data_IF_492958382698
#
_entry.id   IF_492958382698
#
_cell.length_a   1.000
_cell.length_b   1.000
_cell.length_c   1.000
_cell.angle_alpha   90.00
_cell.angle_beta   90.00
_cell.angle_gamma   90.00
#
_symmetry.space_group_name_H-M   'P 1'
#
loop_
_entity.id
_entity.type
_entity.pdbx_description
1 polymer ?
#
# COMPACT_ATOMS: atom_id res chain seq x y z
N UNK A 1 19.32 -11.77 18.31
CA UNK A 1 19.36 -10.81 18.71
C UNK A 1 19.60 -9.71 18.36
N UNK A 2 18.67 -9.61 17.38
CA UNK A 2 18.81 -7.85 16.62
C UNK A 2 18.86 -7.17 17.65
N UNK A 3 20.11 -6.43 17.40
CA UNK A 3 20.45 -5.63 17.98
C UNK A 3 19.75 -3.96 18.50
N UNK A 4 19.27 -3.10 19.51
CA UNK A 4 17.95 -2.79 20.01
C UNK A 4 18.29 -1.73 18.64
N UNK A 5 19.62 -1.50 18.82
CA UNK A 5 19.72 0.17 17.83
C UNK A 5 19.42 0.23 16.28
N UNK A 6 19.45 -1.17 16.22
CA UNK A 6 19.29 -2.07 14.46
C UNK A 6 17.76 -1.38 14.26
N UNK A 7 17.03 -1.74 14.96
CA UNK A 7 15.39 -1.46 14.64
C UNK A 7 15.08 -0.47 15.31
N UNK A 8 15.71 0.79 16.72
CA UNK A 8 15.62 2.20 16.80
C UNK A 8 15.98 2.56 15.70
N UNK A 9 16.99 2.53 14.45
CA UNK A 9 17.39 3.08 13.33
C UNK A 9 16.15 2.62 12.44
N UNK A 10 16.01 1.77 12.05
CA UNK A 10 14.45 1.84 11.37
C UNK A 10 13.56 2.24 11.86
N UNK A 11 12.90 2.51 12.89
CA UNK A 11 11.83 2.98 13.64
C UNK A 11 11.87 4.55 13.60
N UNK A 12 12.76 5.01 14.10
CA UNK A 12 13.34 6.35 13.72
C UNK A 12 12.36 7.40 12.88
N UNK A 13 12.03 8.69 13.44
CA UNK A 13 10.95 9.16 12.26
C UNK A 13 11.77 10.68 12.07
N UNK A 14 12.61 11.19 10.92
CA UNK A 14 12.32 12.16 10.72
C UNK A 14 11.28 13.21 10.98
N UNK A 15 11.71 14.63 10.01
CA UNK A 15 10.88 15.71 10.91
C UNK A 15 9.24 15.59 9.70
N UNK A 16 8.94 14.80 8.75
CA UNK A 16 7.75 14.59 8.13
C UNK A 16 7.12 13.20 8.55
N UNK A 17 7.50 12.81 9.79
CA UNK A 17 7.16 11.73 10.49
C UNK A 17 7.50 9.71 9.35
N UNK A 18 8.25 10.20 8.33
CA UNK A 18 8.87 9.23 7.91
C UNK A 18 9.90 8.33 8.45
N UNK A 19 10.34 6.75 8.46
CA UNK A 19 10.84 6.06 8.90
C UNK A 19 11.87 5.54 7.74
N UNK A 20 12.61 4.55 7.84
CA UNK A 20 13.53 3.81 7.05
C UNK A 20 12.61 3.25 5.94
N UNK A 21 11.55 2.60 5.98
CA UNK A 21 10.95 2.04 5.21
C UNK A 21 10.16 3.33 4.09
N UNK A 22 9.80 4.04 4.54
CA UNK A 22 8.98 5.04 4.09
C UNK A 22 9.86 6.06 3.45
N UNK A 23 11.50 6.33 3.68
CA UNK A 23 12.32 6.73 2.81
C UNK A 23 12.58 6.03 1.98
N UNK A 24 13.31 5.14 2.19
CA UNK A 24 13.37 3.46 1.14
C UNK A 24 12.60 4.01 0.05
N UNK A 25 11.01 3.07 0.13
CA UNK A 25 10.30 3.60 -0.57
C UNK A 25 10.08 4.26 -1.61
N UNK A 26 9.58 6.21 -0.64
CA UNK A 26 9.41 7.14 -1.47
C UNK A 26 11.06 6.94 -2.18
N UNK A 27 12.08 6.88 -2.00
CA UNK A 27 13.16 7.11 -3.19
C UNK A 27 13.54 6.44 -3.96
N UNK A 28 12.62 5.39 -4.21
CA UNK A 28 12.27 4.20 -4.60
C UNK A 28 14.26 2.62 -4.92
N UNK A 29 14.62 2.84 -3.02
CA UNK A 29 15.85 2.82 -3.32
C UNK A 29 15.58 0.69 -2.57
N UNK A 30 14.88 0.12 -3.44
CA UNK A 30 14.97 -1.30 -3.28
C UNK A 30 16.43 -1.91 -3.13
N UNK A 31 17.15 -1.32 -3.09
CA UNK A 31 18.69 -2.35 -2.70
C UNK A 31 19.00 -2.16 -0.90
N UNK A 32 18.79 -0.82 -0.56
CA UNK A 32 18.39 -0.59 1.04
C UNK A 32 17.60 -1.26 1.17
N UNK A 33 16.08 -2.30 0.89
CA UNK A 33 14.97 -2.37 1.29
C UNK A 33 15.53 -3.36 1.19
N UNK A 34 16.52 -4.17 0.32
CA UNK A 34 16.85 -5.84 0.00
C UNK A 34 17.86 -5.99 1.48
N UNK A 35 18.74 -5.16 1.82
CA UNK A 35 19.38 -4.65 2.90
C UNK A 35 19.25 -4.95 4.03
N UNK A 36 18.24 -4.23 4.33
CA UNK A 36 17.31 -4.21 5.54
C UNK A 36 16.15 -5.70 5.71
N UNK A 37 15.82 -6.01 4.68
CA UNK A 37 15.06 -7.55 4.57
C UNK A 37 15.95 -8.63 4.85
N UNK A 38 17.31 -9.03 4.41
CA UNK A 38 18.45 -9.33 4.83
C UNK A 38 18.89 -9.82 6.25
N UNK A 39 18.96 -8.51 7.02
CA UNK A 39 18.97 -8.18 8.26
C UNK A 39 17.50 -8.56 9.24
N UNK A 40 16.66 -8.83 9.02
CA UNK A 40 15.30 -8.98 9.69
C UNK A 40 14.84 -10.26 9.86
N UNK A 41 15.44 -11.17 10.67
CA UNK A 41 15.16 -12.39 10.67
C UNK A 41 13.52 -12.28 11.42
N UNK A 42 12.53 -11.70 11.91
CA UNK A 42 11.56 -12.09 11.98
C UNK A 42 10.47 -10.21 11.55
N UNK A 43 9.53 -10.98 11.12
CA UNK A 43 8.08 -9.94 10.28
C UNK A 43 8.21 -8.52 11.63
N UNK A 44 8.48 -7.54 11.44
CA UNK A 44 8.46 -6.17 12.06
C UNK A 44 6.85 -4.95 11.63
N UNK A 45 5.93 -5.87 12.05
CA UNK A 45 4.47 -5.38 11.40
C UNK A 45 4.22 -3.65 12.20
N UNK A 46 4.90 -3.64 13.30
CA UNK A 46 4.52 -1.97 14.07
C UNK A 46 5.53 -1.24 13.29
N UNK A 47 6.55 -1.26 12.91
CA UNK A 47 7.46 -0.11 12.04
C UNK A 47 7.06 -0.10 10.67
N UNK A 48 6.64 -1.01 10.01
CA UNK A 48 5.55 -1.19 8.70
C UNK A 48 4.51 -0.12 8.41
N UNK A 49 3.61 -0.40 9.72
CA UNK A 49 2.04 -0.21 9.85
C UNK A 49 2.02 1.32 10.11
N UNK A 50 3.20 1.84 10.66
CA UNK A 50 3.37 2.97 11.25
C UNK A 50 2.75 3.98 10.05
N UNK A 51 2.13 4.97 10.29
CA UNK A 51 2.18 6.31 9.48
C UNK A 51 2.83 7.55 9.92
N UNK A 52 3.30 8.15 8.43
CA UNK A 52 4.22 9.70 8.57
C UNK A 52 2.92 10.64 8.51
N UNK A 53 3.48 11.97 9.01
CA UNK A 53 2.81 13.09 9.40
C UNK A 53 1.14 13.60 8.22
N UNK A 54 1.52 12.59 7.25
CA UNK A 54 0.73 12.23 6.09
C UNK A 54 -0.32 11.56 6.02
N UNK A 55 -0.05 10.53 6.65
CA UNK A 55 -1.30 10.09 7.45
C UNK A 55 -0.92 8.48 6.70
N UNK A 56 0.37 8.28 5.45
CA UNK A 56 0.60 6.84 4.62
C UNK A 56 1.24 6.55 5.39
N UNK A 57 1.45 5.16 5.46
CA UNK A 57 2.12 4.13 5.35
C UNK A 57 2.88 3.57 4.49
N UNK A 58 4.05 3.29 4.38
CA UNK A 58 5.35 2.97 3.00
C UNK A 58 4.88 2.15 1.99
N UNK A 59 4.04 1.57 2.68
CA UNK A 59 3.07 0.74 1.15
C UNK A 59 2.54 1.59 0.45
N UNK A 60 1.78 3.00 1.15
CA UNK A 60 1.30 4.03 -0.13
C UNK A 60 2.14 4.94 -1.10
N UNK A 61 3.42 5.21 -0.08
CA UNK A 61 4.60 5.78 -0.96
C UNK A 61 4.63 4.93 -2.26
N UNK A 62 4.81 3.31 -2.42
CA UNK A 62 5.66 2.60 -3.36
C UNK A 62 4.51 2.59 -4.28
N UNK A 63 3.15 2.66 -4.05
CA UNK A 63 2.13 3.20 -5.22
C UNK A 63 2.40 4.78 -5.94
N UNK A 64 2.29 5.58 -4.90
CA UNK A 64 2.77 6.67 -5.48
C UNK A 64 3.93 7.10 -6.16
N UNK A 65 5.29 6.03 -6.17
CA UNK A 65 6.08 6.45 -7.37
C UNK A 65 5.61 6.00 -8.98
N UNK A 66 6.26 6.36 -9.78
CA UNK A 66 6.40 5.46 -11.38
C UNK A 66 7.35 4.41 -11.63
N UNK A 67 7.78 3.85 -10.30
CA UNK A 67 8.85 2.84 -10.59
C UNK A 67 8.52 1.37 -11.16
N UNK A 68 9.56 1.11 -11.96
CA UNK A 68 9.70 -0.25 -12.28
C UNK A 68 9.40 -1.38 -11.33
N UNK A 69 10.34 -1.11 -10.38
CA UNK A 69 10.46 -1.93 -8.91
C UNK A 69 9.20 -1.52 -8.01
N UNK A 70 8.28 -1.70 -8.04
CA UNK A 70 7.05 -1.07 -7.15
C UNK A 70 6.49 -1.94 -6.50
N UNK A 71 6.31 -3.44 -7.48
CA UNK A 71 6.24 -5.06 -7.02
C UNK A 71 7.08 -5.63 -6.66
N UNK A 72 8.64 -5.54 -6.43
CA UNK A 72 9.74 -5.89 -5.85
C UNK A 72 9.31 -5.44 -4.44
N UNK A 73 9.67 -4.13 -4.61
CA UNK A 73 9.51 -3.01 -3.22
C UNK A 73 8.02 -3.53 -2.31
N UNK A 74 7.02 -4.11 -2.71
CA UNK A 74 5.98 -3.92 -2.37
C UNK A 74 6.29 -5.39 -1.53
N UNK A 75 6.95 -6.09 -2.37
CA UNK A 75 6.81 -7.95 -2.02
C UNK A 75 7.98 -7.90 -0.50
N UNK A 76 8.92 -7.27 -0.98
CA UNK A 76 9.94 -7.22 0.40
C UNK A 76 9.25 -6.59 1.40
N UNK A 77 8.50 -5.52 1.35
CA UNK A 77 7.44 -4.34 2.88
C UNK A 77 6.46 -5.46 3.28
N UNK A 78 5.97 -6.27 2.58
CA UNK A 78 4.83 -7.51 2.66
C UNK A 78 5.55 -8.50 3.23
N UNK A 79 6.95 -8.75 3.43
CA UNK A 79 7.66 -10.35 3.58
C UNK A 79 7.99 -9.42 5.19
N UNK A 80 7.65 -8.23 5.27
CA UNK A 80 8.72 -7.85 6.35
C UNK A 80 7.78 -7.31 7.50
N UNK A 81 6.20 -7.48 7.19
CA UNK A 81 4.94 -7.58 7.93
C UNK A 81 4.34 -6.16 7.51
N UNK A 82 4.42 -5.91 6.42
CA UNK A 82 3.82 -4.37 6.19
C UNK A 82 1.73 -4.88 6.01
N UNK A 83 0.81 -4.19 6.09
CA UNK A 83 -0.37 -4.06 5.65
C UNK A 83 -1.05 -3.83 4.44
N UNK A 84 -1.02 -4.84 3.74
CA UNK A 84 -1.26 -4.49 1.79
C UNK A 84 -2.91 -3.85 2.26
N UNK A 85 -3.23 -4.25 3.13
CA UNK A 85 -4.46 -3.42 3.00
C UNK A 85 -4.72 -2.25 4.33
N UNK A 86 -3.87 -1.42 4.37
CA UNK A 86 -3.70 -0.48 5.74
C UNK A 86 -4.02 0.91 5.09
N UNK A 87 -5.16 1.64 5.33
CA UNK A 87 -5.69 2.82 5.06
C UNK A 87 -4.48 4.16 4.98
N UNK A 88 -4.50 4.75 4.52
CA UNK A 88 -4.05 6.27 4.68
C UNK A 88 -5.03 6.87 5.60
N UNK A 89 -4.56 8.08 6.35
CA UNK A 89 -5.23 8.86 7.12
C UNK A 89 -6.34 9.84 6.37
N UNK A 90 -5.62 10.18 5.25
CA UNK A 90 -6.59 11.59 4.80
C UNK A 90 -8.17 11.19 4.18
N UNK A 91 -8.22 10.14 3.84
CA UNK A 91 -9.57 9.63 2.86
C UNK A 91 -9.33 7.74 3.34
N UNK A 92 -8.92 7.28 3.81
CA UNK A 92 -8.99 5.99 4.20
C UNK A 92 -8.74 5.15 2.72
N UNK A 93 -7.82 5.55 2.08
CA UNK A 93 -7.15 4.66 0.91
C UNK A 93 -6.58 3.37 1.15
N UNK A 94 -7.13 2.49 0.78
CA UNK A 94 -5.52 1.57 0.83
C UNK A 94 -4.63 1.85 -0.67
N UNK A 95 -3.73 1.18 -0.55
CA UNK A 95 -2.80 0.60 -2.00
C UNK A 95 -3.26 0.37 -2.95
N UNK A 96 -4.18 -0.75 -3.14
CA UNK A 96 -5.30 -0.69 -4.08
C UNK A 96 -6.17 0.52 -4.56
N UNK A 97 -6.45 1.18 -3.82
CA UNK A 97 -7.12 2.22 -4.07
C UNK A 97 -6.17 3.21 -4.84
N UNK A 98 -5.36 3.60 -4.45
CA UNK A 98 -4.14 4.54 -4.91
C UNK A 98 -4.00 3.99 -6.37
N UNK A 99 -3.76 2.95 -6.80
CA UNK A 99 -3.89 2.58 -8.22
C UNK A 99 -4.89 2.87 -9.12
N UNK A 100 -5.91 3.44 -8.62
CA UNK A 100 -6.65 4.15 -9.60
C UNK A 100 -6.37 5.08 -10.07
N UNK A 101 -6.18 6.25 -9.45
CA UNK A 101 -5.63 7.71 -9.74
C UNK A 101 -3.79 7.58 -10.28
N UNK A 102 -2.76 6.63 -9.42
CA UNK A 102 -1.73 6.57 -10.18
C UNK A 102 -1.53 5.77 -11.87
N UNK A 103 -2.62 4.90 -12.03
CA UNK A 103 -3.10 4.33 -12.97
C UNK A 103 -2.60 3.18 -13.40
N UNK A 104 -1.52 2.91 -12.16
CA UNK A 104 -0.43 1.20 -12.45
C UNK A 104 -1.34 -0.03 -12.34
N UNK A 105 -1.79 -0.10 -13.19
CA UNK A 105 -2.22 -1.25 -13.39
C UNK A 105 -1.14 -2.40 -13.33
N UNK A 106 -0.39 -2.85 -13.46
CA UNK A 106 0.65 -3.70 -13.21
C UNK A 106 0.56 -4.01 -11.92
N UNK A 107 0.99 -3.24 -10.85
CA UNK A 107 0.94 -3.14 -9.75
C UNK A 107 -0.04 -4.01 -9.04
N UNK A 108 -1.44 -2.75 -9.60
CA UNK A 108 -2.70 -3.25 -9.35
C UNK A 108 -3.58 -4.91 -9.52
N UNK A 109 -3.21 -5.55 -11.01
CA UNK A 109 -3.03 -6.74 -11.23
C UNK A 109 -2.24 -7.71 -10.35
N UNK A 110 -1.40 -7.72 -10.16
CA UNK A 110 -0.34 -8.03 -9.05
C UNK A 110 -1.17 -8.06 -7.19
N UNK A 111 -1.40 -6.64 -6.76
CA UNK A 111 -1.65 -6.61 -5.50
C UNK A 111 -3.16 -7.45 -5.26
N UNK A 112 -3.50 -7.73 -6.51
CA UNK A 112 -5.13 -8.41 -6.06
C UNK A 112 -4.75 -10.21 -6.50
N UNK A 113 -3.61 -10.36 -6.63
CA UNK A 113 -2.75 -11.52 -6.44
C UNK A 113 -2.19 -11.74 -4.70
N UNK A 114 -1.88 -10.54 -4.50
CA UNK A 114 -1.10 -10.95 -3.18
C UNK A 114 -2.00 -11.61 -1.84
N UNK A 115 -1.46 -12.74 -1.00
CA UNK A 115 -2.46 -13.42 -0.26
C UNK A 115 -2.98 -12.32 0.74
N UNK A 116 -4.34 -12.25 1.87
CA UNK A 116 -4.81 -11.37 2.47
C UNK A 116 -5.36 -10.18 1.67
N UNK A 117 -5.16 -9.66 0.20
CA UNK A 117 -5.71 -8.70 -0.20
C UNK A 117 -7.44 -8.72 -0.08
N UNK A 118 -7.87 -7.59 0.58
CA UNK A 118 -9.18 -7.45 0.78
C UNK A 118 -9.50 -6.59 -0.17
N UNK A 119 -10.51 -7.09 -1.61
CA UNK A 119 -10.73 -6.32 -2.85
C UNK A 119 -12.47 -5.69 -1.92
N UNK A 120 -12.78 -5.56 -1.06
CA UNK A 120 -14.09 -4.73 -0.66
C UNK A 120 -13.72 -4.05 0.81
N UNK A 121 -12.65 -3.96 0.98
CA UNK A 121 -11.85 -2.49 1.79
C UNK A 121 -12.61 -1.44 1.05
N UNK A 122 -13.37 -0.57 1.94
CA UNK A 122 -14.08 0.40 1.99
C UNK A 122 -13.20 2.00 2.40
N UNK A 123 -12.71 2.81 1.29
CA UNK A 123 -12.45 4.16 2.14
C UNK A 123 -13.19 5.14 2.77
N UNK A 124 -13.09 6.12 3.39
CA UNK A 124 -14.09 6.93 3.83
C UNK A 124 -15.40 7.49 3.60
N UNK A 125 -15.48 7.49 2.19
CA UNK A 125 -16.38 8.04 1.46
C UNK A 125 -17.27 6.62 0.91
N UNK A 126 -16.86 5.34 1.46
CA UNK A 126 -17.78 4.01 1.41
C UNK A 126 -17.85 3.62 0.24
N UNK A 127 -16.98 3.52 -0.65
CA UNK A 127 -16.34 3.17 -1.92
C UNK A 127 -15.24 2.28 -2.11
N UNK A 128 -15.72 1.02 -2.29
CA UNK A 128 -14.99 -0.02 -2.64
C UNK A 128 -13.48 0.75 -3.99
N UNK A 129 -12.97 -0.02 -4.33
CA UNK A 129 -11.78 0.40 -5.55
C UNK A 129 -12.46 0.28 -6.60
N UNK A 130 -13.61 -0.82 -7.00
CA UNK A 130 -13.97 -1.14 -7.68
C UNK A 130 -15.25 0.51 -8.22
N UNK A 131 -15.60 0.65 -6.98
CA UNK A 131 -16.82 1.83 -7.41
C UNK A 131 -15.52 3.43 -7.26
N UNK A 132 -14.82 3.13 -6.80
CA UNK A 132 -13.85 4.61 -7.12
C UNK A 132 -12.95 4.35 -8.29
N UNK A 133 -12.43 3.42 -8.74
CA UNK A 133 -12.32 3.52 -10.35
C UNK A 133 -13.51 3.67 -11.20
N UNK A 134 -14.48 3.47 -10.84
CA UNK A 134 -16.05 3.56 -12.03
C UNK A 134 -16.15 5.11 -11.94
N UNK A 135 -16.38 5.84 -10.54
CA UNK A 135 -16.22 7.21 -10.67
C UNK A 135 -15.32 7.89 -11.48
N UNK A 136 -13.89 7.24 -11.25
CA UNK A 136 -12.71 8.22 -12.38
C UNK A 136 -12.62 7.49 -13.54
N UNK A 137 -14.03 7.34 -13.99
CA UNK A 137 -13.72 6.71 -15.37
C UNK A 137 -12.46 5.80 -15.67
N UNK A 138 -12.14 4.91 -14.81
CA UNK A 138 -11.05 3.97 -14.67
C UNK A 138 -10.88 2.40 -14.89
N UNK A 139 -11.62 2.63 -16.52
CA UNK A 139 -11.95 1.10 -16.98
C UNK A 139 -10.75 -0.18 -16.66
N UNK A 140 -9.41 0.26 -17.25
CA UNK A 140 -8.70 -0.83 -17.12
C UNK A 140 -8.75 -1.35 -15.72
N UNK A 141 -8.58 -0.49 -14.16
CA UNK A 141 -8.57 -0.89 -12.95
C UNK A 141 -10.20 -2.03 -12.61
N UNK A 142 -10.84 -1.14 -13.00
CA UNK A 142 -12.34 -1.91 -12.89
C UNK A 142 -12.44 -3.41 -13.42
N UNK A 143 -12.04 -3.88 -14.82
CA UNK A 143 -11.53 -4.91 -15.49
C UNK A 143 -10.44 -6.09 -14.12
N UNK A 144 -9.10 -5.69 -13.90
CA UNK A 144 -8.67 -5.98 -13.04
C UNK A 144 -9.33 -6.68 -12.10
N UNK A 145 -9.79 -6.33 -11.14
CA UNK A 145 -10.32 -5.91 -9.77
C UNK A 145 -11.62 -6.69 -10.06
N UNK A 146 -12.04 -6.87 -10.64
CA UNK A 146 -13.56 -7.83 -11.29
C UNK A 146 -13.04 -9.04 -11.86
N UNK A 147 -11.92 -9.12 -12.48
CA UNK A 147 -11.19 -10.63 -13.12
C UNK A 147 -11.00 -11.42 -11.47
N UNK A 148 -10.19 -10.60 -10.82
CA UNK A 148 -9.74 -10.48 -9.48
C UNK A 148 -11.14 -11.51 -8.43
N UNK A 149 -12.26 -11.21 -8.40
CA UNK A 149 -13.85 -11.57 -8.19
C UNK A 149 -13.96 -10.56 -7.08
N UNK A 150 -13.39 -9.20 -7.35
CA UNK A 150 -14.59 -7.64 -6.64
C UNK A 150 -15.65 -7.88 -7.29
N UNK A 151 -16.44 -7.28 -5.95
CA UNK A 151 -17.73 -7.40 -6.26
C UNK A 151 -18.19 -5.98 -7.28
N UNK A 152 -19.10 -6.15 -8.28
CA UNK A 152 -19.20 -5.10 -9.24
C UNK A 152 -20.72 -4.36 -8.68
N UNK A 153 -20.86 -4.49 -7.45
CA UNK A 153 -22.29 -3.64 -6.73
C UNK A 153 -22.44 -2.33 -6.56
N UNK A 154 -23.38 -1.55 -7.65
CA UNK A 154 -23.88 -0.30 -7.46
C UNK A 154 -23.93 0.35 -5.91
N UNK A 155 -23.54 1.16 -5.25
CA UNK A 155 -23.98 2.38 -4.42
C UNK A 155 -25.45 2.34 -4.51
N UNK A 156 -26.07 1.56 -3.41
CA UNK A 156 -27.88 2.00 -3.81
C UNK A 156 -27.78 3.47 -2.94
N UNK A 157 -28.65 4.26 -4.23
CA UNK A 157 -28.51 5.48 -3.53
C UNK A 157 -29.59 5.81 -2.49
N UNK A 158 -29.45 5.69 -1.18
CA UNK A 158 -30.59 6.16 -0.11
C UNK A 158 -30.84 7.03 -0.75
N UNK A 159 -32.26 6.49 -0.90
CA UNK A 159 -33.37 7.95 -0.98
C UNK A 159 -33.83 8.31 0.41
N UNK A 160 -33.45 9.32 0.78
CA UNK A 160 -33.96 9.78 1.47
C UNK A 160 -35.25 10.38 1.39
#
# INVERSE_FOLDING_TARGET
>A
MESNKFLQMLSTRNTLGDNFFHEACKASWILLLRRAENMIDEPIPTILTTRNYNGEQCTHLIVSTKDIYAQEMMKIVLNLGADVNGQEACGGFTPLHLCVWKKNYALAEWLCKVPGINLEAVNYANQTVYQLARECDEYQIMEIVKKAGAKCELKKVKKK
#
